data_IF_943526972112
#
_entry.id   IF_943526972112
#
_cell.length_a   1.000
_cell.length_b   1.000
_cell.length_c   1.000
_cell.angle_alpha   90.00
_cell.angle_beta   90.00
_cell.angle_gamma   90.00
#
_symmetry.space_group_name_H-M   'P 1'
#
loop_
_entity.id
_entity.type
_entity.pdbx_description
1 polymer ?
#
# COMPACT_ATOMS: atom_id res chain seq x y z
N UNK A 1 10.74 -5.53 98.96
CA UNK A 1 9.19 -5.27 98.24
C UNK A 1 9.37 -3.63 98.68
N UNK A 2 9.32 -3.13 96.98
CA UNK A 2 9.87 -1.53 97.29
C UNK A 2 9.46 -1.10 95.68
N UNK A 3 8.40 -0.67 96.02
CA UNK A 3 8.01 0.23 94.01
C UNK A 3 8.89 1.63 93.56
N UNK A 4 8.67 1.68 92.78
CA UNK A 4 9.05 3.13 92.57
C UNK A 4 10.44 3.00 91.34
N UNK A 5 9.47 2.80 89.98
CA UNK A 5 8.87 3.87 89.06
C UNK A 5 10.39 4.92 88.54
N UNK A 6 10.95 3.69 87.13
CA UNK A 6 11.56 4.55 86.10
C UNK A 6 10.20 5.26 85.40
N UNK A 7 10.26 6.66 85.00
CA UNK A 7 9.61 7.58 84.44
C UNK A 7 10.78 7.23 83.01
N UNK A 8 10.70 6.90 82.02
CA UNK A 8 9.80 7.89 81.19
C UNK A 8 10.46 9.36 80.83
N UNK A 9 11.07 8.86 80.16
CA UNK A 9 11.86 10.15 79.04
C UNK A 9 11.84 9.75 77.58
N UNK A 10 10.53 10.30 77.36
CA UNK A 10 10.45 10.14 76.00
C UNK A 10 11.09 10.38 75.08
N UNK A 11 11.50 9.37 74.52
CA UNK A 11 12.47 9.50 73.13
C UNK A 11 12.02 9.98 71.83
N UNK A 12 12.01 11.37 71.76
CA UNK A 12 11.66 11.85 70.44
C UNK A 12 11.83 11.13 69.13
N UNK A 13 10.76 10.73 68.07
CA UNK A 13 11.80 10.24 67.11
C UNK A 13 12.37 10.56 66.16
N UNK A 14 13.36 10.64 65.69
CA UNK A 14 14.05 11.25 65.15
C UNK A 14 13.84 11.53 63.53
N UNK A 15 13.75 12.38 62.55
CA UNK A 15 12.97 12.01 61.30
C UNK A 15 14.06 11.23 60.33
N UNK A 16 12.80 10.71 59.69
CA UNK A 16 13.28 9.73 58.61
C UNK A 16 14.73 9.59 57.69
N UNK A 17 15.29 8.56 57.57
CA UNK A 17 16.47 8.63 56.43
C UNK A 17 15.56 9.26 55.64
N UNK A 18 16.10 10.41 54.43
CA UNK A 18 16.11 10.55 53.26
C UNK A 18 16.90 9.63 52.46
N UNK A 19 15.52 9.19 51.50
CA UNK A 19 16.15 8.63 50.12
C UNK A 19 17.39 8.67 49.26
N UNK A 20 18.43 8.44 49.76
CA UNK A 20 19.30 8.70 48.96
C UNK A 20 18.61 8.50 47.11
N UNK A 21 18.71 8.97 46.32
CA UNK A 21 18.21 8.64 45.11
C UNK A 21 19.62 8.66 43.82
N UNK A 22 19.49 7.70 43.45
CA UNK A 22 20.17 7.67 41.92
C UNK A 22 19.21 7.33 41.05
N UNK A 23 18.22 7.57 41.37
CA UNK A 23 17.22 7.94 39.80
C UNK A 23 17.84 8.43 38.42
N UNK A 24 18.71 8.07 37.54
CA UNK A 24 19.64 8.13 36.49
C UNK A 24 18.49 8.00 36.00
N UNK A 25 17.70 9.54 35.08
CA UNK A 25 17.71 9.79 33.83
C UNK A 25 17.48 8.41 32.88
N UNK A 26 16.18 7.86 33.02
CA UNK A 26 15.69 7.52 32.09
C UNK A 26 14.80 8.42 31.37
N UNK A 27 15.72 9.29 30.88
CA UNK A 27 14.98 10.31 29.85
C UNK A 27 14.48 9.54 28.32
N UNK A 28 13.50 9.10 28.49
CA UNK A 28 12.63 8.35 27.50
C UNK A 28 13.37 8.91 25.92
N UNK A 29 14.36 8.10 25.31
CA UNK A 29 15.35 9.09 24.37
C UNK A 29 14.03 9.09 23.21
N UNK A 30 12.81 9.41 23.16
CA UNK A 30 11.90 9.66 22.47
C UNK A 30 12.33 9.99 20.78
N UNK A 31 12.42 8.99 20.31
CA UNK A 31 13.17 9.16 18.69
C UNK A 31 12.14 10.29 18.35
N UNK A 32 12.79 11.62 17.89
CA UNK A 32 11.80 12.89 17.24
C UNK A 32 10.94 12.42 15.99
N UNK A 33 9.53 13.04 16.40
CA UNK A 33 8.89 12.52 15.11
C UNK A 33 9.39 12.40 13.90
N UNK A 34 9.54 11.81 12.90
CA UNK A 34 10.34 11.85 11.54
C UNK A 34 8.78 12.44 10.78
N UNK A 35 9.42 14.10 10.90
CA UNK A 35 8.80 14.84 9.86
C UNK A 35 8.85 14.48 8.41
N UNK A 36 8.52 13.56 8.33
CA UNK A 36 8.44 13.21 6.51
C UNK A 36 7.63 14.59 5.98
N UNK A 37 8.46 14.94 4.86
CA UNK A 37 8.34 16.09 4.53
C UNK A 37 7.14 15.97 3.22
N UNK A 38 6.38 16.78 3.31
CA UNK A 38 5.03 16.96 3.28
C UNK A 38 5.60 16.31 1.65
N UNK A 39 6.42 17.03 0.92
CA UNK A 39 6.34 16.77 -0.43
C UNK A 39 6.78 15.06 -0.70
N UNK A 40 7.35 14.42 0.46
CA UNK A 40 7.49 12.82 -0.17
C UNK A 40 5.86 12.33 -0.12
N UNK A 41 4.77 12.78 0.58
CA UNK A 41 3.50 12.48 0.17
C UNK A 41 3.06 12.87 -1.14
N UNK A 42 3.24 14.06 -1.26
CA UNK A 42 2.60 14.68 -2.34
C UNK A 42 3.77 13.80 -3.78
N UNK A 43 4.64 13.55 -3.49
CA UNK A 43 5.47 12.95 -4.68
C UNK A 43 4.79 10.85 -4.92
N UNK A 44 4.52 10.82 -3.60
CA UNK A 44 3.68 9.53 -3.23
C UNK A 44 2.18 9.39 -4.23
N UNK A 45 1.89 10.29 -3.72
CA UNK A 45 -0.10 10.80 -4.45
C UNK A 45 0.30 10.98 -5.96
N UNK A 46 1.08 11.93 -6.59
CA UNK A 46 1.24 12.11 -8.00
C UNK A 46 2.16 10.59 -8.76
N UNK A 47 2.36 9.97 -8.32
CA UNK A 47 3.20 8.87 -8.43
C UNK A 47 1.75 7.25 -8.34
N UNK A 48 1.46 7.61 -7.47
CA UNK A 48 -0.22 6.61 -7.67
C UNK A 48 -1.23 7.01 -8.19
N UNK A 49 -1.24 8.51 -9.05
CA UNK A 49 -2.16 8.93 -9.87
C UNK A 49 -1.66 8.61 -11.19
N UNK A 50 -0.61 8.73 -11.14
CA UNK A 50 0.05 8.84 -12.87
C UNK A 50 0.03 7.41 -12.71
N UNK A 51 0.65 6.39 -11.79
CA UNK A 51 0.08 4.86 -11.79
C UNK A 51 -1.35 4.14 -12.52
N UNK A 52 -2.42 5.05 -11.84
CA UNK A 52 -3.67 4.69 -12.05
C UNK A 52 -4.33 5.32 -13.42
N UNK A 53 -3.60 6.75 -13.87
CA UNK A 53 -3.98 7.14 -15.14
C UNK A 53 -3.13 6.11 -16.25
N UNK A 54 -2.37 5.63 -15.67
CA UNK A 54 -1.21 4.81 -17.06
C UNK A 54 -1.38 3.36 -17.19
N UNK A 55 -2.45 3.13 -16.20
CA UNK A 55 -3.02 1.61 -16.18
C UNK A 55 -4.32 1.93 -16.76
N UNK A 56 -5.33 3.06 -16.57
CA UNK A 56 -6.31 3.12 -17.29
C UNK A 56 -6.64 3.50 -18.66
N UNK A 57 -4.99 4.11 -19.26
CA UNK A 57 -4.58 4.75 -20.49
C UNK A 57 -4.17 3.26 -21.17
N UNK A 58 -3.31 2.56 -20.59
CA UNK A 58 -3.36 1.18 -21.24
C UNK A 58 -4.10 0.05 -21.39
N UNK A 59 -5.52 -0.07 -20.80
CA UNK A 59 -6.32 -0.84 -21.09
C UNK A 59 -7.33 -0.32 -22.04
N UNK A 60 -7.54 0.99 -22.05
CA UNK A 60 -8.44 2.34 -23.20
C UNK A 60 -7.81 1.66 -24.33
N UNK A 61 -5.76 1.39 -24.31
CA UNK A 61 -5.34 1.62 -25.74
C UNK A 61 -5.07 0.26 -26.28
N UNK A 62 -5.13 -0.79 -25.63
CA UNK A 62 -5.26 -1.78 -25.83
C UNK A 62 -6.93 -2.53 -26.10
N UNK A 63 -7.52 -1.83 -26.14
CA UNK A 63 -8.98 -2.14 -26.52
C UNK A 63 -9.03 -1.72 -27.67
N UNK A 64 -8.34 -0.57 -27.84
CA UNK A 64 -8.68 0.27 -29.30
C UNK A 64 -8.54 -0.12 -30.51
N UNK A 65 -9.05 -0.04 -31.78
CA UNK A 65 -8.98 -0.75 -33.00
C UNK A 65 -7.76 -0.58 -33.60
N UNK A 66 -7.14 -1.47 -34.30
CA UNK A 66 -5.47 -1.07 -35.10
C UNK A 66 -5.64 -0.47 -35.90
N UNK A 67 -6.80 0.14 -36.85
CA UNK A 67 -7.11 1.27 -37.66
C UNK A 67 -8.47 1.68 -37.67
N UNK A 68 -7.65 3.27 -37.69
CA UNK A 68 -9.37 4.31 -37.63
C UNK A 68 -9.66 4.46 -39.26
N UNK A 69 -9.00 3.63 -40.23
CA UNK A 69 -9.57 3.59 -41.34
C UNK A 69 -10.92 2.87 -41.31
N UNK A 70 -11.74 3.07 -42.14
CA UNK A 70 -12.78 2.63 -42.99
C UNK A 70 -12.80 1.26 -43.37
N UNK A 71 -11.66 0.77 -43.78
CA UNK A 71 -11.13 0.19 -44.72
C UNK A 71 -12.16 -1.67 -44.16
N UNK A 72 -13.06 -1.95 -45.26
CA UNK A 72 -13.55 -3.46 -44.90
C UNK A 72 -12.59 -3.99 -45.54
N UNK A 73 -12.41 -4.85 -44.53
CA UNK A 73 -11.32 -6.47 -44.79
C UNK A 73 -12.35 -7.40 -44.84
N UNK A 74 -12.67 -8.43 -46.01
CA UNK A 74 -13.10 -9.57 -45.87
C UNK A 74 -12.43 -10.31 -45.91
N UNK A 75 -12.65 -11.71 -44.58
CA UNK A 75 -12.10 -12.68 -44.31
C UNK A 75 -12.62 -13.88 -44.37
N UNK A 76 -12.49 -14.92 -45.17
CA UNK A 76 -12.93 -16.37 -45.34
C UNK A 76 -12.50 -16.77 -43.64
N UNK A 77 -14.20 -17.18 -43.03
CA UNK A 77 -13.50 -18.02 -42.14
C UNK A 77 -14.17 -19.49 -42.42
N UNK A 78 -13.43 -20.87 -41.93
CA UNK A 78 -13.97 -22.37 -42.29
C UNK A 78 -15.10 -22.60 -41.01
N UNK A 79 -15.66 -23.17 -41.62
CA UNK A 79 -16.75 -23.59 -40.44
C UNK A 79 -16.84 -24.34 -39.22
N UNK A 80 -15.36 -25.16 -39.47
CA UNK A 80 -14.88 -25.77 -38.72
C UNK A 80 -13.22 -25.27 -37.54
N UNK A 81 -13.96 -24.19 -37.92
CA UNK A 81 -12.79 -23.41 -36.43
C UNK A 81 -13.42 -22.47 -35.60
N UNK A 82 -12.60 -23.19 -34.51
CA UNK A 82 -13.12 -22.51 -33.21
C UNK A 82 -12.40 -21.19 -33.26
N UNK A 83 -13.42 -20.24 -31.69
CA UNK A 83 -12.83 -19.11 -31.74
C UNK A 83 -11.44 -18.69 -31.73
N UNK A 84 -10.53 -19.79 -30.87
CA UNK A 84 -9.14 -19.27 -31.06
C UNK A 84 -8.34 -19.20 -32.02
N UNK A 85 -8.66 -20.27 -32.91
CA UNK A 85 -7.89 -20.64 -34.51
C UNK A 85 -8.29 -19.07 -35.25
N UNK A 86 -9.66 -18.32 -35.20
CA UNK A 86 -10.10 -17.30 -35.74
C UNK A 86 -9.44 -16.01 -35.48
N UNK A 87 -9.14 -16.21 -33.86
CA UNK A 87 -8.98 -14.87 -33.27
C UNK A 87 -6.99 -15.24 -33.60
N UNK A 88 -6.59 -15.94 -33.72
CA UNK A 88 -5.08 -16.11 -34.00
C UNK A 88 -4.94 -15.82 -35.60
N UNK A 89 -5.99 -16.62 -36.44
CA UNK A 89 -5.94 -16.07 -38.03
C UNK A 89 -5.79 -14.27 -37.97
N UNK A 90 -7.17 -13.74 -37.31
CA UNK A 90 -6.98 -12.64 -37.88
C UNK A 90 -6.02 -11.47 -36.67
N UNK A 91 -5.39 -11.84 -35.93
CA UNK A 91 -4.12 -11.34 -35.29
C UNK A 91 -2.92 -11.74 -36.54
N UNK A 92 -2.69 -12.35 -36.83
CA UNK A 92 -1.22 -12.38 -37.89
C UNK A 92 -1.72 -12.02 -39.12
N UNK A 93 -3.11 -11.69 -39.58
CA UNK A 93 -3.65 -10.20 -40.08
C UNK A 93 -3.34 -9.03 -40.02
N UNK A 94 -3.01 -8.70 -38.63
CA UNK A 94 -3.22 -7.49 -37.93
C UNK A 94 -4.37 -7.08 -38.52
N UNK A 95 -5.00 -7.41 -38.28
CA UNK A 95 -6.44 -6.88 -37.96
C UNK A 95 -7.21 -6.90 -36.45
N UNK A 96 -6.56 -7.70 -35.58
CA UNK A 96 -6.76 -7.54 -33.89
C UNK A 96 -5.22 -7.44 -33.58
N UNK A 97 -4.92 -6.34 -32.68
CA UNK A 97 -4.05 -5.82 -31.85
C UNK A 97 -3.82 -7.30 -30.70
N UNK A 98 -4.37 -8.07 -30.24
CA UNK A 98 -4.81 -9.15 -29.39
C UNK A 98 -5.69 -10.19 -29.22
N UNK A 99 -5.18 -11.34 -29.47
CA UNK A 99 -6.26 -12.53 -29.21
C UNK A 99 -7.11 -12.88 -28.27
N UNK A 100 -6.26 -12.87 -27.14
CA UNK A 100 -7.19 -12.33 -25.59
C UNK A 100 -8.67 -11.78 -25.34
N UNK A 101 -8.23 -10.35 -25.71
CA UNK A 101 -9.09 -9.16 -25.43
C UNK A 101 -10.18 -9.37 -26.70
N UNK A 102 -10.33 -10.10 -27.90
CA UNK A 102 -11.09 -10.43 -28.99
C UNK A 102 -11.77 -11.90 -28.73
N UNK A 103 -11.13 -13.15 -27.62
CA UNK A 103 -12.16 -13.67 -27.26
C UNK A 103 -12.78 -13.60 -26.22
N UNK A 104 -12.42 -12.44 -25.23
CA UNK A 104 -13.36 -11.96 -24.18
C UNK A 104 -14.22 -11.40 -24.67
N UNK A 105 -14.39 -10.53 -25.72
CA UNK A 105 -15.46 -9.48 -26.45
C UNK A 105 -16.13 -10.73 -27.03
N UNK A 106 -15.80 -11.71 -27.35
CA UNK A 106 -16.51 -12.96 -28.11
C UNK A 106 -17.40 -13.64 -27.37
N UNK A 107 -16.98 -13.89 -26.21
CA UNK A 107 -17.59 -14.67 -25.07
C UNK A 107 -19.05 -13.94 -24.04
N UNK A 108 -18.67 -12.73 -24.40
CA UNK A 108 -19.98 -11.76 -24.17
C UNK A 108 -21.08 -11.65 -24.89
#
# INVERSE_FOLDING_TARGET
MSEERQESEAQSPSPEPIPSGPRAETEADSPPPSRQPVWRRLVVAFALLAALAGAGYFGVWTLMPVSTDDKVVIVEIPRKWGARRIAERLHDRGLIRNQTAFLLAGRL
#
